data_IF_669605428941
#
_entry.id   IF_669605428941
#
_cell.length_a   1.000
_cell.length_b   1.000
_cell.length_c   1.000
_cell.angle_alpha   90.00
_cell.angle_beta   90.00
_cell.angle_gamma   90.00
#
_symmetry.space_group_name_H-M   'P 1'
#
loop_
_entity.id
_entity.type
_entity.pdbx_description
1 polymer ?
#
# COMPACT_ATOMS: atom_id res chain seq x y z
N UNK A 1 26.90 -11.72 -4.34
CA UNK A 1 25.83 -11.07 -4.24
C UNK A 1 26.03 -9.78 -3.46
N UNK A 2 24.97 -8.84 -3.29
CA UNK A 2 24.51 -7.72 -2.27
C UNK A 2 23.91 -8.18 -1.29
N UNK A 3 24.51 -7.64 -0.41
CA UNK A 3 23.76 -8.17 1.38
C UNK A 3 22.71 -6.49 1.70
N UNK A 4 22.20 -6.81 2.57
CA UNK A 4 21.21 -6.03 2.97
C UNK A 4 21.37 -6.34 4.60
N UNK A 5 21.78 -5.48 5.39
CA UNK A 5 21.50 -5.51 6.90
C UNK A 5 20.19 -4.14 7.76
N UNK A 6 19.36 -3.86 6.84
CA UNK A 6 18.24 -3.26 7.37
C UNK A 6 17.03 -4.10 7.07
N UNK A 7 16.06 -4.08 8.41
CA UNK A 7 14.37 -4.83 8.26
C UNK A 7 13.46 -4.02 7.18
N UNK A 8 13.51 -4.82 6.12
CA UNK A 8 12.83 -3.87 4.88
C UNK A 8 11.46 -5.21 4.65
N UNK A 9 10.46 -4.29 4.65
CA UNK A 9 8.93 -4.66 3.64
C UNK A 9 9.53 -4.13 2.46
N UNK A 10 9.06 -4.72 1.30
CA UNK A 10 8.70 -4.81 -0.07
C UNK A 10 6.99 -4.52 -0.33
N UNK A 11 6.64 -3.69 -1.31
CA UNK A 11 5.63 -3.88 -2.01
C UNK A 11 5.57 -3.38 -3.62
N UNK A 12 5.29 -4.37 -4.86
CA UNK A 12 5.64 -4.76 -5.40
C UNK A 12 3.99 -5.03 -6.64
N UNK A 13 4.12 -3.96 -7.84
CA UNK A 13 2.99 -4.07 -8.55
C UNK A 13 3.49 -4.72 -9.66
N UNK A 14 2.10 -5.35 -9.44
CA UNK A 14 2.11 -6.82 -10.22
C UNK A 14 0.73 -6.69 -11.28
N UNK A 15 0.98 -7.05 -12.31
CA UNK A 15 -0.51 -7.75 -12.96
C UNK A 15 -0.91 -9.29 -13.08
N UNK A 16 -1.95 -9.75 -12.57
CA UNK A 16 -1.68 -10.91 -13.16
C UNK A 16 -2.46 -11.46 -14.50
N UNK A 17 -1.92 -12.61 -15.48
CA UNK A 17 -2.59 -12.70 -16.84
C UNK A 17 -3.84 -12.64 -16.69
N UNK A 18 -4.90 -12.92 -18.09
CA UNK A 18 -5.99 -12.68 -17.75
C UNK A 18 -6.48 -14.32 -17.54
N UNK A 19 -7.72 -14.45 -17.00
CA UNK A 19 -8.10 -16.00 -16.16
C UNK A 19 -7.63 -16.07 -14.85
N UNK A 20 -6.33 -15.11 -14.16
CA UNK A 20 -5.75 -15.14 -13.20
C UNK A 20 -5.97 -13.94 -12.49
N UNK A 21 -6.17 -14.02 -11.31
CA UNK A 21 -6.49 -13.15 -10.76
C UNK A 21 -5.23 -12.66 -9.32
N UNK A 22 -5.35 -11.56 -8.08
CA UNK A 22 -4.34 -11.63 -7.15
C UNK A 22 -4.72 -12.99 -6.19
N UNK A 23 -5.56 -13.05 -6.32
CA UNK A 23 -6.12 -14.73 -4.89
C UNK A 23 -5.07 -15.74 -5.53
N UNK A 24 -4.89 -15.99 -6.81
CA UNK A 24 -4.32 -16.73 -7.57
C UNK A 24 -2.62 -17.18 -6.93
N UNK A 25 -2.49 -15.69 -7.05
CA UNK A 25 -0.85 -15.60 -6.76
C UNK A 25 -1.10 -15.76 -5.17
N UNK A 26 -1.61 -15.38 -4.28
CA UNK A 26 -1.46 -15.92 -2.76
C UNK A 26 -2.10 -17.06 -2.56
N UNK A 27 -2.39 -18.03 -3.19
CA UNK A 27 -2.94 -19.43 -3.27
C UNK A 27 -2.05 -19.99 -3.32
N UNK A 28 -0.89 -19.80 -4.50
CA UNK A 28 0.39 -20.59 -4.97
C UNK A 28 1.46 -20.03 -4.17
N UNK A 29 0.99 -18.79 -3.74
CA UNK A 29 2.44 -18.68 -2.23
C UNK A 29 2.19 -19.68 -1.52
N UNK A 30 0.49 -19.81 -0.86
CA UNK A 30 0.06 -20.39 0.49
C UNK A 30 0.90 -22.16 0.32
N UNK A 31 0.27 -22.57 -0.80
CA UNK A 31 0.83 -24.03 -0.97
C UNK A 31 2.22 -24.22 -1.42
N UNK A 32 2.91 -23.42 -1.50
CA UNK A 32 4.70 -23.61 -1.23
C UNK A 32 5.16 -23.76 -0.20
N UNK A 33 4.30 -22.81 0.88
CA UNK A 33 4.67 -22.61 2.31
C UNK A 33 3.55 -23.79 2.63
N UNK A 34 3.24 -24.70 2.03
CA UNK A 34 1.94 -24.90 3.54
C UNK A 34 1.30 -24.36 4.38
N UNK A 35 1.05 -23.18 4.00
CA UNK A 35 0.07 -22.23 4.37
C UNK A 35 -1.69 -22.10 4.19
N UNK A 36 -2.00 -20.64 4.39
CA UNK A 36 -3.57 -20.81 4.23
C UNK A 36 -3.72 -19.13 3.93
N UNK A 37 -4.84 -18.76 2.64
CA UNK A 37 -4.96 -17.94 2.62
C UNK A 37 -6.33 -17.66 3.51
N UNK A 38 -6.17 -15.84 3.72
CA UNK A 38 -7.10 -15.13 4.29
C UNK A 38 -7.70 -13.83 4.10
N UNK A 39 -8.99 -14.26 3.05
CA UNK A 39 -9.29 -12.75 2.36
C UNK A 39 -9.52 -11.61 3.79
N UNK A 40 -9.48 -10.56 3.20
CA UNK A 40 -9.58 -9.31 3.85
C UNK A 40 -9.89 -8.13 3.02
N UNK A 41 -10.75 -7.03 3.84
CA UNK A 41 -10.94 -5.81 2.77
C UNK A 41 -10.07 -4.70 3.11
N UNK A 42 -9.07 -4.84 1.95
CA UNK A 42 -7.92 -3.80 2.14
C UNK A 42 -9.01 -2.40 1.80
N UNK A 43 -8.21 -1.30 2.56
CA UNK A 43 -9.02 0.24 2.43
C UNK A 43 -7.88 0.99 1.10
N UNK A 44 -8.80 1.27 0.04
CA UNK A 44 -8.47 1.69 -0.65
C UNK A 44 -8.86 3.68 -0.86
N UNK A 45 -7.93 3.96 -1.82
CA UNK A 45 -7.91 5.73 -1.97
C UNK A 45 -8.02 5.64 -3.45
N UNK A 46 -8.70 6.74 -4.07
CA UNK A 46 -8.95 6.94 -5.19
C UNK A 46 -8.96 8.44 -4.90
N UNK A 47 -9.07 9.30 -6.29
CA UNK A 47 -8.71 10.71 -6.67
C UNK A 47 -10.82 11.11 -6.23
N UNK A 48 -11.17 11.73 -6.15
CA UNK A 48 -12.59 11.93 -6.29
C UNK A 48 -12.96 13.42 -6.98
N UNK A 49 -13.35 12.82 -7.51
CA UNK A 49 -13.82 14.20 -8.78
C UNK A 49 -15.04 15.37 -8.25
N UNK A 50 -15.76 14.92 -6.60
CA UNK A 50 -16.64 15.57 -6.29
C UNK A 50 -16.31 16.81 -5.66
N UNK A 51 -16.51 17.91 -5.70
CA UNK A 51 -15.75 19.49 -4.92
C UNK A 51 -15.94 19.26 -3.62
N UNK A 52 -14.46 19.99 -2.85
CA UNK A 52 -14.50 19.75 -1.08
C UNK A 52 -14.35 18.55 -1.28
N UNK A 53 -14.14 16.97 -1.25
CA UNK A 53 -14.36 16.07 -1.28
C UNK A 53 -12.78 15.35 -2.18
N UNK A 54 -11.88 15.47 -1.69
CA UNK A 54 -10.37 15.61 -2.60
C UNK A 54 -10.14 14.04 -3.06
N UNK A 55 -10.56 12.87 -1.94
CA UNK A 55 -10.34 11.75 -2.37
C UNK A 55 -11.45 11.07 -1.66
N UNK A 56 -12.04 9.69 -2.58
CA UNK A 56 -12.97 8.24 -2.05
C UNK A 56 -12.43 7.50 -1.97
N UNK A 57 -12.85 6.44 -0.56
CA UNK A 57 -12.11 5.50 -0.19
C UNK A 57 -13.27 4.45 -0.05
N UNK A 58 -12.48 3.26 -0.84
CA UNK A 58 -13.23 2.17 -0.87
C UNK A 58 -12.92 0.84 0.10
N UNK A 59 -13.36 -0.17 0.29
CA UNK A 59 -12.64 -1.83 0.47
C UNK A 59 -12.94 -2.71 -0.20
N UNK A 60 -11.81 -3.13 -1.19
CA UNK A 60 -11.93 -3.83 -1.89
C UNK A 60 -11.35 -5.45 -1.06
N UNK A 61 -11.38 -6.50 -1.91
CA UNK A 61 -10.33 -7.75 -1.95
C UNK A 61 -9.43 -7.93 -1.53
N UNK A 62 -8.51 -7.88 -0.80
CA UNK A 62 -7.08 -8.55 -0.10
C UNK A 62 -7.08 -9.85 0.15
N UNK A 63 -5.77 -10.55 0.17
CA UNK A 63 -5.74 -11.64 0.18
C UNK A 63 -4.05 -11.82 1.05
N UNK A 64 -4.32 -12.11 2.43
CA UNK A 64 -3.44 -12.41 3.30
C UNK A 64 -3.27 -13.81 3.56
N UNK A 65 -1.70 -14.38 3.12
CA UNK A 65 -0.91 -15.51 3.01
C UNK A 65 -0.17 -15.70 4.46
N UNK A 66 -0.85 -16.32 5.15
CA UNK A 66 -0.18 -17.15 6.23
C UNK A 66 0.81 -18.80 6.31
N UNK A 67 1.88 -18.90 7.17
CA UNK A 67 2.18 -20.45 6.63
C UNK A 67 1.48 -21.45 7.56
N UNK A 68 2.53 -22.36 8.00
CA UNK A 68 1.59 -23.60 8.65
C UNK A 68 1.21 -23.77 9.40
N UNK A 69 2.19 -22.33 10.34
CA UNK A 69 2.16 -21.79 11.75
C UNK A 69 1.47 -20.89 11.72
N UNK A 70 0.56 -20.14 11.23
CA UNK A 70 -0.14 -18.70 10.83
C UNK A 70 0.54 -17.71 10.99
N UNK A 71 2.07 -17.94 10.68
CA UNK A 71 2.96 -16.55 10.27
C UNK A 71 3.09 -15.79 9.12
N UNK A 72 2.91 -14.53 9.43
CA UNK A 72 3.00 -13.75 7.76
C UNK A 72 3.57 -13.88 6.79
N UNK A 73 3.59 -14.36 5.29
CA UNK A 73 4.72 -14.16 4.99
C UNK A 73 4.26 -13.37 3.55
N UNK A 74 2.85 -12.98 3.09
CA UNK A 74 2.80 -11.68 2.21
C UNK A 74 0.99 -11.34 2.10
N UNK A 75 0.77 -9.99 1.78
CA UNK A 75 -0.50 -9.93 0.92
C UNK A 75 -0.71 -9.66 -0.15
N UNK A 76 -1.42 -10.19 -1.04
CA UNK A 76 -1.83 -9.54 -2.31
C UNK A 76 -3.03 -9.23 -2.37
N UNK A 77 -2.57 -7.52 -2.56
CA UNK A 77 -4.16 -6.27 -2.36
C UNK A 77 -3.76 -5.95 -3.86
N UNK A 78 -5.08 -5.08 -3.95
CA UNK A 78 -5.83 -4.29 -4.77
C UNK A 78 -4.95 -3.11 -4.89
N UNK A 79 -4.53 -2.48 -6.20
CA UNK A 79 -3.69 -0.78 -6.35
C UNK A 79 -4.61 -0.41 -7.61
N UNK A 80 -5.21 0.49 -7.42
CA UNK A 80 -6.20 1.58 -7.99
C UNK A 80 -5.35 2.18 -9.21
N UNK A 81 -4.24 2.14 -8.65
CA UNK A 81 -3.50 3.19 -9.52
C UNK A 81 -2.91 2.16 -11.05
N UNK A 82 -3.07 1.01 -11.17
CA UNK A 82 -2.89 0.54 -11.95
C UNK A 82 -3.95 0.19 -12.97
N UNK A 83 -4.35 0.94 -14.55
CA UNK A 83 -5.12 1.17 -15.30
C UNK A 83 -4.78 0.75 -16.93
N UNK A 84 -3.95 1.59 -17.12
CA UNK A 84 -4.02 1.13 -18.75
C UNK A 84 -3.85 0.00 -19.52
N UNK A 85 -3.47 -1.01 -18.75
CA UNK A 85 -3.54 -2.43 -18.62
C UNK A 85 -4.41 -3.17 -18.64
N UNK A 86 -5.51 -2.85 -18.04
CA UNK A 86 -6.70 -3.04 -17.81
C UNK A 86 -7.87 -3.10 -19.09
N UNK A 87 -8.48 -4.22 -19.17
CA UNK A 87 -9.80 -3.69 -19.78
C UNK A 87 -11.18 -3.62 -19.75
N UNK A 88 -11.24 -2.24 -19.25
CA UNK A 88 -12.11 -1.38 -18.47
C UNK A 88 -13.86 -1.88 -18.83
N UNK A 89 -13.79 -2.51 -19.90
CA UNK A 89 -15.35 -3.41 -20.48
C UNK A 89 -16.21 -4.32 -20.19
N UNK A 90 -14.55 -5.14 -19.53
CA UNK A 90 -14.94 -6.46 -18.71
C UNK A 90 -16.05 -6.47 -17.44
N UNK A 91 -16.93 -7.36 -17.80
CA UNK A 91 -17.75 -7.41 -16.53
C UNK A 91 -17.06 -8.11 -15.65
N UNK A 92 -17.43 -7.59 -14.29
CA UNK A 92 -17.32 -8.46 -13.18
C UNK A 92 -17.02 -9.67 -12.74
N UNK A 93 -16.09 -10.62 -12.65
CA UNK A 93 -16.06 -12.15 -12.14
C UNK A 93 -16.84 -11.86 -10.58
N UNK A 94 -17.91 -13.36 -10.53
CA UNK A 94 -18.14 -13.73 -10.05
C UNK A 94 -17.74 -13.13 -8.54
N UNK A 95 -18.62 -12.76 -7.20
CA UNK A 95 -18.14 -12.35 -5.63
C UNK A 95 -16.91 -11.80 -5.94
N UNK A 96 -16.33 -11.52 -6.97
CA UNK A 96 -15.44 -10.01 -6.69
C UNK A 96 -16.18 -8.52 -7.15
N UNK A 97 -16.24 -7.76 -5.60
CA UNK A 97 -17.08 -6.42 -5.31
C UNK A 97 -15.83 -5.76 -4.55
N UNK A 98 -16.71 -4.54 -4.55
CA UNK A 98 -16.36 -3.27 -3.32
C UNK A 98 -17.02 -2.93 -2.86
N UNK A 99 -16.59 -2.23 -1.91
CA UNK A 99 -17.48 -1.69 -0.94
C UNK A 99 -17.66 -0.43 -0.73
N UNK A 100 -18.34 0.86 -0.92
CA UNK A 100 -17.67 1.98 -0.48
C UNK A 100 -19.20 2.75 0.61
N UNK A 101 -18.51 3.79 1.01
CA UNK A 101 -19.27 5.00 1.64
C UNK A 101 -18.68 6.44 1.41
N UNK A 102 -19.04 7.29 2.13
CA UNK A 102 -18.59 8.70 1.64
C UNK A 102 -18.37 9.15 2.97
N UNK A 103 -17.93 8.18 4.02
CA UNK A 103 -17.39 8.64 5.36
C UNK A 103 -16.30 7.49 5.49
N UNK A 104 -15.28 7.77 5.76
CA UNK A 104 -13.83 7.07 6.51
C UNK A 104 -14.02 6.14 7.60
N UNK A 105 -14.70 6.93 8.23
CA UNK A 105 -14.95 6.21 10.02
C UNK A 105 -16.08 5.03 9.62
N UNK A 106 -17.11 5.05 8.79
CA UNK A 106 -17.86 4.35 8.16
C UNK A 106 -17.38 2.52 7.60
N UNK A 107 -16.37 3.45 6.71
CA UNK A 107 -15.51 2.40 6.35
C UNK A 107 -14.85 1.34 6.92
N UNK A 108 -14.22 2.38 8.02
CA UNK A 108 -13.44 1.69 9.19
C UNK A 108 -14.44 0.19 9.89
N UNK A 109 -15.86 1.27 10.64
CA UNK A 109 -16.62 0.57 11.27
C UNK A 109 -17.25 -0.84 10.29
N UNK A 110 -17.48 -1.06 9.03
CA UNK A 110 -18.15 -1.90 8.17
C UNK A 110 -16.99 -2.93 7.94
N UNK A 111 -15.76 -2.78 7.96
CA UNK A 111 -14.45 -3.96 7.74
C UNK A 111 -14.39 -4.18 9.10
N UNK A 112 -14.94 -3.92 9.94
CA UNK A 112 -14.67 -4.73 11.50
C UNK A 112 -16.48 -6.03 11.66
N UNK A 113 -16.79 -5.23 10.79
CA UNK A 113 -18.74 -5.80 10.92
C UNK A 113 -19.07 -6.89 10.48
N UNK A 114 -18.58 -6.92 8.64
CA UNK A 114 -18.65 -7.85 7.99
C UNK A 114 -17.71 -9.07 7.54
N UNK A 115 -18.27 -9.99 6.89
CA UNK A 115 -17.17 -11.39 7.09
C UNK A 115 -16.61 -10.83 5.27
N UNK A 116 -15.55 -11.13 4.80
CA UNK A 116 -14.77 -10.94 3.52
C UNK A 116 -14.88 -11.96 2.96
N UNK A 117 -15.44 -13.37 3.23
CA UNK A 117 -15.78 -14.42 2.17
C UNK A 117 -17.41 -14.22 2.13
N UNK A 118 -17.73 -13.34 2.44
CA UNK A 118 -19.77 -13.82 2.27
C UNK A 118 -19.73 -13.16 0.88
N UNK A 119 -20.75 -13.54 0.14
CA UNK A 119 -21.16 -12.95 -1.40
C UNK A 119 -21.85 -11.28 -0.94
N UNK A 120 -21.79 -10.82 -1.93
CA UNK A 120 -21.84 -9.92 -2.07
C UNK A 120 -23.84 -9.21 -1.98
N UNK A 121 -24.49 -10.66 -1.88
CA UNK A 121 -25.91 -10.46 -1.72
C UNK A 121 -26.25 -10.75 0.01
N UNK A 122 -25.24 -10.48 0.80
CA UNK A 122 -25.39 -10.68 2.19
C UNK A 122 -24.28 -10.26 3.10
N UNK A 123 -23.60 -9.58 2.21
CA UNK A 123 -22.29 -8.95 3.18
C UNK A 123 -22.30 -7.66 3.76
N UNK A 124 -23.48 -7.05 3.65
CA UNK A 124 -24.02 -5.38 4.18
C UNK A 124 -25.20 -6.13 5.39
N UNK A 125 -25.93 -7.33 5.27
CA UNK A 125 -26.52 -7.62 6.15
C UNK A 125 -26.26 -7.15 7.91
N UNK A 126 -25.18 -7.36 8.08
CA UNK A 126 -24.56 -6.98 9.60
C UNK A 126 -24.66 -5.38 9.85
N UNK A 127 -24.72 -4.66 8.45
CA UNK A 127 -24.62 -3.13 8.96
C UNK A 127 -26.27 -3.18 8.98
N UNK A 128 -27.41 -3.71 7.94
CA UNK A 128 -28.73 -3.27 7.71
C UNK A 128 -29.35 -3.39 9.16
N UNK A 129 -28.59 -4.52 10.17
CA UNK A 129 -28.78 -4.42 11.14
C UNK A 129 -28.47 -3.74 12.64
N UNK A 130 -27.05 -2.90 12.32
CA UNK A 130 -26.78 -2.38 12.77
C UNK A 130 -27.63 -0.90 12.61
N UNK A 131 -27.86 -0.25 11.38
CA UNK A 131 -28.94 0.78 11.54
C UNK A 131 -30.07 0.75 11.75
N UNK A 132 -31.16 -0.67 11.77
CA UNK A 132 -32.45 -1.10 11.50
C UNK A 132 -33.12 -0.84 10.27
N UNK A 133 -31.99 -0.73 9.07
CA UNK A 133 -32.91 -0.65 8.09
C UNK A 133 -32.39 -1.53 7.10
N UNK A 134 -33.23 -1.96 6.17
CA UNK A 134 -33.31 -2.84 5.12
C UNK A 134 -32.00 -3.24 4.54
N UNK A 135 -31.44 -3.74 3.95
CA UNK A 135 -30.76 -4.22 2.55
C UNK A 135 -31.37 -4.08 1.60
N UNK A 136 -31.51 -3.07 0.32
CA UNK A 136 -32.02 -3.11 -0.42
C UNK A 136 -31.17 -2.97 -2.25
N UNK A 137 -31.38 -4.24 -3.13
CA UNK A 137 -30.57 -4.17 -4.16
C UNK A 137 -31.82 -3.78 -5.75
N UNK A 138 -30.49 -3.28 -6.27
CA UNK A 138 -30.89 -2.35 -7.28
C UNK A 138 -29.88 -3.32 -8.44
N UNK A 139 -29.87 -3.51 -9.38
CA UNK A 139 -28.95 -4.11 -10.65
C UNK A 139 -27.44 -4.35 -10.59
N UNK A 140 -27.83 -5.39 -9.33
CA UNK A 140 -26.48 -6.62 -8.79
C UNK A 140 -25.70 -5.31 -7.65
N UNK A 141 -26.28 -4.28 -7.52
CA UNK A 141 -25.61 -3.33 -6.32
C UNK A 141 -26.93 -3.12 -5.14
N UNK A 142 -26.22 -3.53 -3.76
CA UNK A 142 -26.77 -3.57 -2.54
C UNK A 142 -26.37 -2.17 -2.26
N UNK A 143 -27.13 -2.04 -1.06
CA UNK A 143 -27.22 -0.49 -0.63
C UNK A 143 -27.86 -1.22 0.55
N UNK A 144 -27.39 -0.27 1.42
CA UNK A 144 -27.72 0.03 2.92
C UNK A 144 -28.29 1.53 2.85
N UNK A 145 -29.21 2.11 3.71
CA UNK A 145 -29.31 3.65 4.07
C UNK A 145 -29.94 3.61 5.39
N UNK A 146 -29.73 4.75 6.07
CA UNK A 146 -30.18 5.24 7.71
C UNK A 146 -31.59 5.66 7.61
N UNK A 147 -32.22 5.78 8.83
CA UNK A 147 -33.42 5.61 8.55
C UNK A 147 -34.39 6.96 8.37
N UNK A 148 -33.68 8.19 7.77
CA UNK A 148 -33.87 9.12 7.34
C UNK A 148 -33.62 9.16 5.73
N UNK A 149 -33.13 7.46 4.98
CA UNK A 149 -32.91 7.96 3.66
C UNK A 149 -31.23 7.83 3.10
N UNK A 150 -30.22 8.64 3.72
CA UNK A 150 -28.87 8.68 3.53
C UNK A 150 -28.01 7.47 3.76
N UNK A 151 -27.47 7.55 2.47
CA UNK A 151 -26.49 6.32 2.02
C UNK A 151 -25.53 6.17 3.30
N UNK A 152 -25.55 4.86 3.84
CA UNK A 152 -24.01 4.60 4.85
C UNK A 152 -23.78 3.24 4.18
N UNK A 153 -23.81 2.74 3.09
CA UNK A 153 -22.35 1.67 2.51
C UNK A 153 -23.48 0.87 1.51
N UNK A 154 -22.74 1.00 0.01
CA UNK A 154 -22.81 0.53 -1.22
C UNK A 154 -21.93 -0.66 -1.54
N UNK A 155 -22.45 -2.28 -1.85
CA UNK A 155 -21.59 -3.26 -2.27
C UNK A 155 -22.06 -3.17 -3.41
N UNK A 156 -20.86 -3.14 -4.37
CA UNK A 156 -21.06 -3.04 -6.05
C UNK A 156 -20.36 -4.21 -6.78
N UNK A 157 -20.51 -4.67 -7.79
CA UNK A 157 -19.63 -5.59 -8.01
C UNK A 157 -18.20 -4.45 -8.88
N UNK A 158 -16.88 -5.50 -8.87
CA UNK A 158 -15.97 -4.89 -9.63
C UNK A 158 -15.22 -5.37 -10.61
N UNK A 159 -16.07 -4.48 -11.94
CA UNK A 159 -15.71 -4.65 -13.33
C UNK A 159 -14.32 -4.20 -13.47
N UNK A 160 -14.35 -4.25 -14.85
CA UNK A 160 -12.89 -3.62 -15.36
C UNK A 160 -11.47 -4.67 -15.36
N UNK A 161 -11.67 -5.79 -15.10
CA UNK A 161 -10.42 -6.54 -14.94
C UNK A 161 -9.99 -6.45 -13.61
N UNK A 162 -10.34 -6.06 -12.42
CA UNK A 162 -9.82 -5.37 -11.46
C UNK A 162 -9.40 -6.65 -10.37
N UNK A 163 -10.22 -7.57 -11.08
CA UNK A 163 -9.27 -8.93 -9.96
C UNK A 163 -8.02 -8.87 -10.37
N UNK A 164 -7.41 -8.70 -11.46
CA UNK A 164 -5.90 -8.61 -11.76
C UNK A 164 -4.45 -8.18 -11.36
N UNK A 165 -5.07 -6.46 -11.09
CA UNK A 165 -3.73 -5.71 -10.21
C UNK A 165 -3.42 -6.54 -8.80
N UNK A 166 -2.09 -6.28 -8.86
CA UNK A 166 -1.74 -7.04 -7.43
C UNK A 166 -0.75 -6.50 -6.88
N UNK A 167 -0.61 -5.82 -5.92
CA UNK A 167 0.44 -4.85 -4.95
C UNK A 167 0.73 -6.15 -4.14
N UNK A 168 2.14 -6.70 -4.23
CA UNK A 168 2.29 -7.79 -3.48
C UNK A 168 2.97 -6.96 -2.16
N UNK A 169 2.88 -7.64 -0.64
CA UNK A 169 3.27 -6.91 0.25
C UNK A 169 3.70 -7.78 0.97
N UNK A 170 5.15 -8.08 1.16
CA UNK A 170 5.88 -9.00 1.82
C UNK A 170 5.86 -9.00 3.59
N UNK A 171 5.70 -9.73 4.34
CA UNK A 171 6.22 -9.29 5.67
C UNK A 171 7.64 -9.12 5.91
N UNK A 172 8.01 -8.32 7.12
CA UNK A 172 9.12 -7.70 6.70
C UNK A 172 10.32 -8.51 7.11
N UNK A 173 11.23 -8.45 5.85
CA UNK A 173 12.34 -8.98 6.18
C UNK A 173 13.52 -8.53 6.92
N UNK A 174 14.38 -9.64 7.67
CA UNK A 174 15.39 -9.01 8.37
C UNK A 174 16.83 -9.61 7.71
N UNK A 175 16.59 -10.77 6.99
CA UNK A 175 17.80 -11.17 6.62
C UNK A 175 17.62 -12.15 5.59
N UNK A 176 18.70 -12.58 4.73
CA UNK A 176 18.30 -13.66 3.29
C UNK A 176 17.53 -12.69 2.41
N UNK A 177 17.10 -11.09 2.35
CA UNK A 177 16.44 -10.44 1.80
C UNK A 177 16.29 -11.09 -0.12
N UNK A 178 17.42 -11.60 -0.40
CA UNK A 178 17.10 -11.85 -2.10
C UNK A 178 16.37 -13.19 -1.99
N UNK A 179 16.84 -14.41 -0.95
CA UNK A 179 15.90 -15.51 -1.23
C UNK A 179 14.65 -15.73 -0.65
N UNK A 180 14.40 -14.86 0.69
CA UNK A 180 13.19 -14.87 0.68
C UNK A 180 12.30 -13.60 -0.62
N UNK A 181 12.43 -12.93 -1.30
CA UNK A 181 12.08 -11.82 -1.96
C UNK A 181 11.90 -12.74 -3.37
N UNK A 182 12.88 -13.75 -3.70
CA UNK A 182 12.99 -13.96 -4.79
C UNK A 182 12.20 -15.59 -4.98
N UNK A 183 11.46 -16.15 -3.71
CA UNK A 183 10.92 -17.38 -3.55
C UNK A 183 9.57 -16.79 -3.99
N UNK A 184 9.15 -15.62 -3.02
CA UNK A 184 7.90 -15.16 -3.88
C UNK A 184 7.95 -14.78 -5.13
N UNK A 185 8.61 -13.85 -5.75
CA UNK A 185 8.55 -13.48 -7.42
C UNK A 185 8.74 -14.67 -8.32
N UNK A 186 9.69 -15.73 -8.02
CA UNK A 186 9.57 -16.71 -8.42
C UNK A 186 7.84 -17.45 -8.84
N UNK A 187 7.32 -17.35 -8.08
CA UNK A 187 5.77 -17.70 -8.18
C UNK A 187 5.09 -17.16 -8.89
N UNK A 188 5.25 -15.72 -8.84
CA UNK A 188 4.46 -14.51 -9.71
C UNK A 188 5.31 -14.66 -11.15
N UNK A 189 6.53 -15.08 -11.62
CA UNK A 189 6.92 -15.82 -13.13
C UNK A 189 6.51 -17.20 -13.27
N UNK A 190 6.08 -17.41 -12.40
CA UNK A 190 5.71 -19.20 -12.71
C UNK A 190 4.30 -19.12 -13.39
N UNK A 191 3.56 -18.46 -12.75
CA UNK A 191 2.32 -18.16 -12.89
C UNK A 191 2.13 -16.94 -14.13
N UNK A 192 2.67 -16.20 -14.69
CA UNK A 192 2.85 -15.64 -15.96
C UNK A 192 2.66 -14.26 -15.40
N UNK A 193 2.86 -13.51 -14.04
CA UNK A 193 2.52 -12.36 -13.60
C UNK A 193 3.62 -11.27 -14.44
N UNK A 194 2.70 -9.91 -15.05
CA UNK A 194 3.56 -9.00 -15.57
C UNK A 194 3.43 -7.81 -14.96
N UNK A 195 4.45 -7.06 -15.45
CA UNK A 195 5.06 -5.65 -14.82
C UNK A 195 3.68 -4.68 -15.50
N UNK A 196 2.79 -4.16 -14.86
CA UNK A 196 1.96 -2.85 -15.47
C UNK A 196 2.71 -1.85 -15.90
N UNK A 197 2.03 -0.85 -16.71
CA UNK A 197 2.40 0.23 -17.22
C UNK A 197 2.44 1.23 -15.58
N UNK A 198 2.12 1.38 -15.23
CA UNK A 198 1.67 2.45 -14.08
C UNK A 198 3.23 1.79 -12.49
N UNK A 199 3.38 0.43 -12.92
CA UNK A 199 4.36 0.04 -11.99
C UNK A 199 4.97 0.34 -11.13
N UNK A 200 5.04 0.71 -9.69
CA UNK A 200 6.08 1.07 -8.87
C UNK A 200 6.92 -0.27 -7.81
N UNK A 201 7.72 0.32 -7.38
CA UNK A 201 7.75 -0.83 -6.36
C UNK A 201 8.32 0.18 -4.92
N UNK A 202 7.78 -0.06 -4.07
CA UNK A 202 7.70 0.80 -2.60
C UNK A 202 9.03 0.13 -1.65
N UNK A 203 9.78 0.61 -0.46
CA UNK A 203 10.65 0.08 0.04
C UNK A 203 10.33 0.68 1.69
N UNK A 204 10.09 -0.38 2.66
CA UNK A 204 9.55 -0.19 3.80
C UNK A 204 10.95 -0.14 4.77
N UNK A 205 11.75 0.90 5.11
CA UNK A 205 12.78 0.27 6.00
C UNK A 205 12.22 0.57 7.67
N UNK A 206 12.77 -0.18 8.37
CA UNK A 206 11.87 0.61 9.54
C UNK A 206 12.63 1.35 10.27
N UNK A 207 12.34 2.47 10.49
CA UNK A 207 12.14 3.56 11.09
C UNK A 207 13.09 4.49 12.34
N UNK A 208 12.95 2.85 13.06
CA UNK A 208 13.84 2.99 14.71
C UNK A 208 14.54 3.95 14.75
N UNK A 209 15.91 3.84 14.04
CA UNK A 209 17.45 4.60 13.69
C UNK A 209 16.93 5.66 13.28
N UNK A 210 16.31 6.03 12.78
CA UNK A 210 15.95 7.40 12.34
C UNK A 210 14.78 8.33 12.71
N UNK A 211 14.84 7.93 14.61
CA UNK A 211 13.84 8.68 15.22
C UNK A 211 14.95 9.41 16.07
N UNK A 212 15.54 10.30 15.44
CA UNK A 212 16.69 11.38 16.32
C UNK A 212 17.02 12.69 15.18
N UNK A 213 16.57 13.80 15.97
CA UNK A 213 16.75 14.68 15.23
C UNK A 213 18.07 15.31 14.23
N UNK A 214 18.96 14.81 14.88
CA UNK A 214 20.10 14.77 13.89
C UNK A 214 20.27 13.75 12.65
N UNK A 215 20.01 12.75 13.11
CA UNK A 215 19.55 11.71 11.46
C UNK A 215 18.64 12.00 10.73
N UNK A 216 17.52 12.48 11.28
CA UNK A 216 16.45 12.91 10.52
C UNK A 216 16.50 14.39 9.88
N UNK A 217 17.68 15.21 10.20
CA UNK A 217 18.18 16.11 9.50
C UNK A 217 18.87 15.72 8.30
N UNK A 218 19.90 15.47 8.91
CA UNK A 218 20.85 14.38 7.73
C UNK A 218 19.95 13.74 6.55
N UNK A 219 19.39 12.94 6.74
CA UNK A 219 18.25 12.25 6.31
C UNK A 219 17.14 13.12 5.04
N UNK A 220 16.55 14.46 5.77
CA UNK A 220 15.89 15.34 5.00
C UNK A 220 16.84 16.29 4.05
N UNK A 221 18.00 16.63 4.68
CA UNK A 221 18.82 17.80 3.51
C UNK A 221 19.40 16.52 2.28
N UNK A 222 19.78 15.36 2.53
CA UNK A 222 20.48 14.69 1.14
C UNK A 222 19.14 14.09 0.30
N UNK A 223 17.95 13.82 1.06
CA UNK A 223 17.03 13.24 -0.17
C UNK A 223 16.46 14.68 -0.77
N UNK A 224 16.45 15.33 -0.14
CA UNK A 224 15.70 17.24 -0.83
C UNK A 224 16.88 17.44 -2.04
N UNK A 225 18.33 17.33 -2.01
CA UNK A 225 19.69 17.73 -2.82
C UNK A 225 19.76 16.56 -3.69
N UNK A 226 19.71 15.62 -3.19
CA UNK A 226 19.43 14.50 -4.68
C UNK A 226 18.65 13.73 -5.00
N UNK A 227 17.32 13.80 -4.48
CA UNK A 227 16.10 13.32 -5.13
C UNK A 227 15.54 13.36 -6.40
N UNK A 228 15.94 14.18 -7.19
CA UNK A 228 16.31 14.50 -8.81
C UNK A 228 16.57 13.45 -9.21
N UNK A 229 17.80 13.56 -8.79
CA UNK A 229 19.50 12.79 -9.39
C UNK A 229 18.96 11.04 -8.95
N UNK A 230 18.61 11.03 -7.75
CA UNK A 230 17.83 9.57 -7.43
C UNK A 230 17.04 8.95 -8.83
N UNK A 231 16.09 9.95 -8.93
CA UNK A 231 14.46 9.69 -9.72
C UNK A 231 15.34 8.99 -11.40
N UNK A 232 16.43 9.54 -11.75
CA UNK A 232 17.01 9.89 -12.79
C UNK A 232 18.03 8.28 -12.57
N UNK A 233 18.83 7.98 -11.71
CA UNK A 233 19.28 7.24 -11.70
C UNK A 233 18.94 5.75 -11.52
N UNK A 234 17.90 5.54 -10.77
CA UNK A 234 16.96 4.50 -10.83
C UNK A 234 15.52 4.50 -11.88
N UNK A 235 15.70 5.37 -12.54
CA UNK A 235 14.86 5.56 -13.86
C UNK A 235 13.89 5.02 -13.41
N UNK A 236 12.85 6.11 -12.65
CA UNK A 236 11.48 6.15 -11.99
C UNK A 236 10.83 6.17 -12.78
N UNK A 237 9.64 5.19 -12.79
CA UNK A 237 8.86 5.14 -14.05
C UNK A 237 7.96 6.49 -14.06
N UNK A 238 7.55 7.30 -15.38
CA UNK A 238 7.08 8.42 -15.62
C UNK A 238 5.63 8.41 -15.40
N UNK A 239 4.87 7.38 -15.69
CA UNK A 239 3.63 6.95 -15.45
C UNK A 239 2.94 6.79 -13.38
N UNK A 240 3.97 6.95 -12.94
CA UNK A 240 3.72 7.04 -11.40
C UNK A 240 3.46 8.70 -11.19
N UNK A 241 2.06 8.88 -10.80
CA UNK A 241 1.21 9.67 -10.38
C UNK A 241 1.77 10.40 -9.07
N UNK A 242 1.72 9.30 -8.25
CA UNK A 242 1.50 9.86 -6.82
C UNK A 242 3.55 9.93 -5.91
N UNK A 243 3.92 10.74 -6.71
CA UNK A 243 4.94 11.28 -6.47
C UNK A 243 5.61 12.65 -6.54
N UNK A 244 7.03 12.48 -5.92
CA UNK A 244 6.90 14.24 -5.50
C UNK A 244 7.54 15.03 -4.85
N UNK A 245 8.31 16.08 -4.71
CA UNK A 245 9.23 16.47 -3.58
C UNK A 245 8.60 16.97 -2.23
N UNK A 246 8.81 16.40 -1.12
CA UNK A 246 8.48 17.57 0.08
C UNK A 246 8.00 18.50 0.20
N UNK A 247 7.67 19.57 0.98
CA UNK A 247 7.14 20.72 1.23
C UNK A 247 8.11 21.53 1.67
N UNK A 248 8.76 22.48 1.14
CA UNK A 248 10.38 23.43 1.17
C UNK A 248 9.73 23.83 3.00
N UNK A 249 8.44 23.88 3.37
CA UNK A 249 8.21 24.09 4.86
C UNK A 249 9.13 23.11 5.49
N UNK A 250 9.26 21.98 5.23
CA UNK A 250 9.95 20.33 5.79
C UNK A 250 11.27 20.70 6.01
N UNK A 251 12.01 21.47 4.66
CA UNK A 251 13.39 21.70 4.80
C UNK A 251 13.96 22.45 5.57
N UNK A 252 13.02 23.89 5.78
CA UNK A 252 13.30 25.36 6.36
C UNK A 252 12.89 24.97 7.90
N UNK A 253 12.14 23.89 8.23
CA UNK A 253 12.05 23.48 9.75
C UNK A 253 13.42 22.98 10.29
N UNK A 254 14.15 22.04 9.51
CA UNK A 254 14.96 21.08 9.77
C UNK A 254 15.98 21.85 10.08
N UNK A 255 16.08 22.60 9.10
CA UNK A 255 17.36 23.33 8.90
C UNK A 255 17.18 24.75 10.40
N UNK A 256 15.83 24.65 10.94
CA UNK A 256 15.52 25.92 11.68
C UNK A 256 17.15 25.45 13.01
N UNK A 257 17.63 26.84 13.39
CA UNK A 257 18.57 26.65 14.37
C UNK A 257 18.42 26.17 15.61
N UNK A 258 18.65 25.05 16.05
CA UNK A 258 18.31 24.26 17.37
C UNK A 258 17.30 23.07 16.86
N UNK A 259 17.27 22.83 15.60
CA UNK A 259 16.42 21.66 15.78
C UNK A 259 16.77 20.49 16.20
N UNK A 260 18.47 19.91 15.88
CA UNK A 260 19.08 19.08 16.09
C UNK A 260 19.87 19.18 17.21
N UNK A 261 18.72 19.79 18.32
CA UNK A 261 19.28 19.19 19.88
C UNK A 261 17.37 19.24 20.37
N UNK A 262 16.79 19.26 19.19
CA UNK A 262 15.19 18.81 19.98
C UNK A 262 15.36 17.33 19.88
N UNK A 263 14.62 16.43 21.63
CA UNK A 263 14.10 15.47 21.49
C UNK A 263 13.29 14.62 19.99
N UNK A 264 13.00 13.56 19.82
CA UNK A 264 12.53 13.10 18.71
C UNK A 264 10.96 13.58 19.31
N UNK A 265 10.04 13.51 20.53
CA UNK A 265 9.13 13.85 20.28
C UNK A 265 8.48 15.50 20.39
N UNK A 266 9.68 15.95 20.74
CA UNK A 266 9.54 17.43 20.61
C UNK A 266 9.47 18.09 18.63
N UNK A 267 10.25 17.42 18.45
CA UNK A 267 10.45 17.60 16.96
C UNK A 267 8.97 17.09 16.02
N UNK A 268 8.83 15.85 16.60
CA UNK A 268 7.55 15.26 16.16
C UNK A 268 5.86 16.09 16.01
N UNK A 269 6.19 16.81 17.52
CA UNK A 269 5.17 17.99 17.49
C UNK A 269 5.08 18.85 16.71
N UNK A 270 6.19 19.35 16.00
CA UNK A 270 6.65 20.03 14.85
C UNK A 270 6.50 19.69 13.74
N UNK A 271 6.58 18.62 13.07
CA UNK A 271 6.26 17.78 11.95
C UNK A 271 4.87 17.80 11.76
N UNK A 272 4.02 17.43 12.96
CA UNK A 272 2.87 17.03 12.47
C UNK A 272 2.03 18.66 12.01
N UNK A 273 2.39 19.99 12.41
CA UNK A 273 1.98 20.42 12.35
C UNK A 273 1.84 21.35 10.49
N UNK A 274 2.94 20.42 9.85
CA UNK A 274 3.55 20.40 8.06
C UNK A 274 2.39 19.50 7.21
N UNK A 275 1.01 18.98 7.85
CA UNK A 275 0.46 18.45 7.35
C UNK A 275 0.75 17.23 6.24
N UNK A 276 2.31 16.41 6.38
CA UNK A 276 2.75 15.62 5.12
C UNK A 276 2.00 15.24 4.63
N UNK A 277 2.11 15.01 3.30
CA UNK A 277 1.22 13.72 2.46
C UNK A 277 2.11 12.85 2.15
N UNK A 278 1.71 11.62 1.70
CA UNK A 278 2.58 10.31 1.30
C UNK A 278 2.85 10.31 0.27
N UNK A 279 1.95 10.97 -0.41
CA UNK A 279 2.24 11.06 -2.21
C UNK A 279 3.67 12.11 -2.49
N UNK A 280 4.54 11.54 -2.34
CA UNK A 280 5.86 11.78 -1.93
C UNK A 280 6.79 10.85 -2.64
N UNK A 281 7.97 11.52 -3.13
CA UNK A 281 8.87 10.35 -3.46
C UNK A 281 9.32 9.67 -2.16
N UNK A 282 9.36 9.66 -1.17
CA UNK A 282 10.00 9.10 0.41
C UNK A 282 9.17 9.70 1.23
N UNK A 283 8.09 9.02 1.79
CA UNK A 283 6.88 9.06 2.72
C UNK A 283 7.99 8.86 4.06
N UNK A 284 7.64 9.46 5.09
CA UNK A 284 8.17 10.06 6.37
C UNK A 284 7.10 10.09 7.55
N UNK A 285 5.64 10.09 7.09
CA UNK A 285 4.30 10.29 7.92
C UNK A 285 4.34 9.18 8.91
N UNK A 286 4.99 8.28 8.10
CA UNK A 286 4.32 6.81 9.18
C UNK A 286 5.15 6.44 10.22
N UNK A 287 6.39 7.05 10.68
CA UNK A 287 6.75 7.14 11.76
C UNK A 287 6.53 8.81 12.70
N UNK A 288 6.75 9.51 11.52
CA UNK A 288 5.91 10.73 12.31
C UNK A 288 4.96 10.63 13.20
N UNK A 289 3.81 10.24 12.70
CA UNK A 289 2.39 10.39 12.88
C UNK A 289 2.08 8.71 13.78
N UNK A 290 3.05 7.83 13.97
CA UNK A 290 3.11 6.88 14.43
C UNK A 290 1.84 5.74 14.38
N UNK A 291 1.81 5.26 13.05
CA UNK A 291 0.84 4.41 12.77
C UNK A 291 0.87 3.53 13.25
N UNK A 292 -0.19 2.91 13.31
CA UNK A 292 0.32 1.41 13.99
C UNK A 292 0.21 0.04 13.29
N UNK A 293 1.80 -0.92 13.37
CA UNK A 293 2.43 -1.53 12.86
C UNK A 293 3.06 -0.64 11.48
N UNK A 294 3.32 0.63 11.18
CA UNK A 294 3.81 1.03 10.00
C UNK A 294 4.78 2.47 10.77
N UNK A 295 5.78 1.72 11.81
CA UNK A 295 7.25 3.06 11.94
C UNK A 295 8.47 2.31 11.06
N UNK A 296 8.07 2.74 9.60
CA UNK A 296 8.81 2.73 8.10
C UNK A 296 9.26 4.26 7.69
N UNK A 297 10.17 4.50 7.66
CA UNK A 297 10.61 4.90 6.32
C UNK A 297 10.27 4.64 4.90
N UNK A 298 9.61 5.51 4.21
CA UNK A 298 8.93 4.67 2.79
C UNK A 298 9.50 5.25 1.70
N UNK A 299 10.74 4.61 0.55
CA UNK A 299 11.44 4.89 -0.45
C UNK A 299 10.44 4.43 -1.43
N UNK A 300 9.50 5.45 -2.90
CA UNK A 300 8.86 5.35 -3.58
C UNK A 300 8.92 5.05 -5.20
N UNK A 301 10.22 5.70 -5.40
CA UNK A 301 10.63 5.98 -6.28
C UNK A 301 11.36 5.12 -7.57
N UNK A 302 10.66 3.81 -7.22
CA UNK A 302 11.51 2.87 -7.72
C UNK A 302 10.45 2.30 -9.14
N UNK A 303 11.07 1.78 -10.43
CA UNK A 303 9.92 1.44 -11.25
C UNK A 303 9.83 0.00 -10.89
N UNK A 304 8.55 -0.63 -11.21
CA UNK A 304 7.88 -1.77 -11.26
C UNK A 304 8.85 -3.14 -11.53
N UNK A 305 8.94 -4.09 -11.12
CA UNK A 305 10.50 -5.02 -11.33
C UNK A 305 9.54 -6.72 -11.05
N UNK A 306 9.84 -7.42 -11.52
CA UNK A 306 9.41 -9.01 -11.05
C UNK A 306 11.02 -9.71 -11.08
N UNK A 307 12.11 -9.46 -11.31
CA UNK A 307 13.29 -9.92 -11.33
C UNK A 307 13.82 -9.58 -10.05
N UNK A 308 14.22 -10.15 -9.04
CA UNK A 308 14.94 -9.96 -7.54
C UNK A 308 15.79 -9.33 -7.02
N UNK A 309 16.94 -9.34 -8.68
CA UNK A 309 18.33 -8.58 -8.54
C UNK A 309 18.10 -6.98 -8.58
N UNK A 310 17.22 -6.63 -9.14
CA UNK A 310 17.08 -4.87 -9.73
C UNK A 310 16.54 -4.40 -8.27
N UNK A 311 15.53 -5.02 -7.62
CA UNK A 311 14.75 -4.73 -6.56
C UNK A 311 16.05 -4.51 -5.15
N UNK A 312 17.13 -5.70 -4.98
CA UNK A 312 18.22 -6.10 -4.29
C UNK A 312 19.35 -4.82 -4.37
N UNK A 313 19.39 -4.20 -5.59
CA UNK A 313 20.25 -3.58 -6.03
C UNK A 313 19.80 -1.92 -5.63
N UNK A 314 18.55 -1.88 -5.70
CA UNK A 314 18.03 -0.21 -5.49
C UNK A 314 17.44 -0.25 -3.98
N UNK A 315 16.98 -1.49 -3.28
CA UNK A 315 17.23 -1.54 -1.54
C UNK A 315 18.21 -1.21 -1.38
N UNK A 316 19.36 -1.62 -1.43
CA UNK A 316 21.09 -1.42 -0.96
C UNK A 316 21.17 0.27 -1.55
N UNK A 317 20.95 0.87 -2.67
CA UNK A 317 21.47 1.98 -2.84
C UNK A 317 20.51 3.15 -1.82
N UNK A 318 19.18 2.49 -1.43
CA UNK A 318 18.64 3.40 -0.59
C UNK A 318 19.52 3.07 1.08
N UNK A 319 19.55 1.55 1.55
CA UNK A 319 19.99 1.37 2.72
C UNK A 319 21.90 2.10 2.91
N UNK A 320 22.43 2.55 1.78
CA UNK A 320 23.59 3.25 1.84
C UNK A 320 23.44 4.46 1.86
N UNK A 321 22.02 5.39 2.19
CA UNK A 321 21.95 6.48 2.14
C UNK A 321 21.46 6.70 3.54
N UNK A 322 20.42 5.88 4.11
CA UNK A 322 20.45 5.45 5.46
C UNK A 322 21.36 5.57 6.76
N UNK A 323 22.58 4.43 5.69
CA UNK A 323 23.89 4.66 6.36
C UNK A 323 24.15 5.79 6.69
N UNK A 324 24.44 6.94 5.84
CA UNK A 324 24.89 7.95 5.20
C UNK A 324 24.35 8.92 6.39
N UNK A 325 23.21 8.88 6.67
CA UNK A 325 21.97 9.93 7.55
C UNK A 325 22.62 9.41 8.59
N UNK A 326 22.39 8.22 9.16
CA UNK A 326 22.73 7.73 10.59
C UNK A 326 24.45 7.81 11.10
N UNK A 327 25.65 7.91 10.04
CA UNK A 327 26.99 7.64 10.60
C UNK A 327 27.23 9.56 10.90
#
# INVERSE_FOLDING_TARGET
MTTLNWKIGFELELLAPKGFSRQDLAEAIAEKYQGSVQRFFSLQSEPSKVPGKPVFQNLTHGFEVLDAKGNFIARCVDDLTIQADLDKSCPSLPDWYRIVSDDARLLHLIKRQVNPEDAIADILQPIAELFGTPMTESEGMFRVSDEVGASVAIAVPLPGERERPCELVTAPIETDHFAVLDSLLAIARELGFTIPTEAATHFHFDATRLCSTPIFYNLVNTLWEEGEHLRQKVRTNPHCQRLGKWPEELLFLVNTPGFTALSWDEAVTHLKQLELTKYCDFNIKNFIYRLPNKNTFEARIFPGWLETTPVIEAAKLMEDILWSAVG
#
